data_IF_653562245719
#
_entry.id   IF_653562245719
#
_cell.length_a   1.000
_cell.length_b   1.000
_cell.length_c   1.000
_cell.angle_alpha   90.00
_cell.angle_beta   90.00
_cell.angle_gamma   90.00
#
_symmetry.space_group_name_H-M   'P 1'
#
loop_
_entity.id
_entity.type
_entity.pdbx_description
1 polymer ?
#
# COMPACT_ATOMS: atom_id res chain seq x y z
N UNK A 1 -35.83 22.62 -10.43
CA UNK A 1 -34.92 23.30 -10.99
C UNK A 1 -33.67 23.46 -9.91
N UNK A 2 -34.19 23.86 -8.65
CA UNK A 2 -32.89 24.69 -7.84
C UNK A 2 -32.30 23.21 -7.55
N UNK A 3 -32.19 22.17 -7.56
CA UNK A 3 -31.47 20.26 -7.54
C UNK A 3 -30.36 20.67 -8.88
N UNK A 4 -30.66 20.87 -9.80
CA UNK A 4 -29.41 21.37 -10.51
C UNK A 4 -28.26 22.35 -10.34
N UNK A 5 -28.93 23.47 -9.53
CA UNK A 5 -28.09 24.77 -9.21
C UNK A 5 -27.27 23.99 -8.26
N UNK A 6 -27.35 23.36 -6.96
CA UNK A 6 -26.47 22.79 -6.25
C UNK A 6 -25.07 21.76 -6.41
N UNK A 7 -25.87 21.33 -7.67
CA UNK A 7 -24.49 20.62 -8.39
C UNK A 7 -23.40 21.33 -8.72
N UNK A 8 -23.78 22.22 -9.34
CA UNK A 8 -22.68 23.88 -9.87
C UNK A 8 -21.87 24.39 -8.81
N UNK A 9 -22.13 24.15 -7.52
CA UNK A 9 -21.22 24.75 -6.54
C UNK A 9 -20.26 23.72 -6.15
N UNK A 10 -19.02 22.88 -6.70
CA UNK A 10 -17.93 22.76 -5.93
C UNK A 10 -17.86 21.76 -4.80
N UNK A 11 -18.41 20.55 -5.71
CA UNK A 11 -18.18 18.95 -5.09
C UNK A 11 -18.07 18.41 -6.22
N UNK A 12 -16.77 18.50 -6.68
CA UNK A 12 -16.01 17.28 -7.77
C UNK A 12 -15.96 16.21 -6.90
N UNK A 13 -16.38 15.31 -7.59
CA UNK A 13 -15.87 13.86 -6.78
C UNK A 13 -14.36 13.71 -6.92
N UNK A 14 -13.57 14.16 -5.69
CA UNK A 14 -12.07 13.64 -5.85
C UNK A 14 -11.83 12.27 -5.92
N UNK A 15 -10.88 12.21 -6.90
CA UNK A 15 -10.61 10.89 -7.28
C UNK A 15 -8.74 10.83 -6.93
N UNK A 16 -8.53 9.61 -5.94
CA UNK A 16 -7.49 10.22 -5.52
C UNK A 16 -6.65 8.57 -6.05
N UNK A 17 -5.10 8.68 -6.26
CA UNK A 17 -4.71 7.64 -7.11
C UNK A 17 -3.20 6.83 -6.13
N UNK A 18 -3.44 6.07 -6.21
CA UNK A 18 -2.13 5.31 -5.47
C UNK A 18 -1.22 4.50 -6.05
N UNK A 19 0.04 4.80 -6.22
CA UNK A 19 0.78 3.88 -7.65
C UNK A 19 1.33 2.65 -6.69
N UNK A 20 1.59 1.84 -7.25
CA UNK A 20 1.86 0.06 -7.26
C UNK A 20 3.65 0.57 -6.48
N UNK A 21 3.75 0.60 -5.48
CA UNK A 21 5.07 0.66 -4.62
C UNK A 21 6.14 -0.78 -4.98
N UNK A 22 5.84 -1.21 -5.58
CA UNK A 22 6.30 -2.95 -5.94
C UNK A 22 6.16 -3.87 -7.22
N UNK A 23 6.47 -4.06 -8.29
CA UNK A 23 6.29 -4.78 -9.62
C UNK A 23 5.80 -6.01 -8.85
N UNK A 24 4.48 -6.58 -9.36
CA UNK A 24 4.09 -7.57 -9.41
C UNK A 24 2.99 -8.02 -9.83
N UNK A 25 2.10 -9.09 -9.32
CA UNK A 25 0.70 -9.81 -9.71
C UNK A 25 0.26 -9.39 -8.82
N UNK A 26 -1.12 -8.04 -9.32
CA UNK A 26 -2.02 -8.04 -7.96
C UNK A 26 -2.81 -8.91 -7.95
N UNK A 27 -3.26 -9.17 -6.44
CA UNK A 27 -4.62 -10.34 -5.74
C UNK A 27 -5.11 -9.21 -5.27
N UNK A 28 -6.68 -9.93 -5.04
CA UNK A 28 -7.12 -8.82 -4.26
C UNK A 28 -7.17 -9.94 -2.53
N UNK A 29 -7.07 -8.93 -1.97
CA UNK A 29 -7.17 -9.04 -0.29
C UNK A 29 -7.59 -10.45 0.35
N UNK A 30 -8.90 -11.01 -0.76
CA UNK A 30 -9.51 -12.05 -0.25
C UNK A 30 -8.33 -13.69 -0.45
N UNK A 31 -7.64 -13.32 -1.14
CA UNK A 31 -6.73 -14.38 -1.44
C UNK A 31 -5.48 -14.58 -1.14
N UNK A 32 -5.00 -13.62 0.16
CA UNK A 32 -4.48 -13.50 0.47
C UNK A 32 -4.23 -14.32 1.94
N UNK A 33 -3.06 -15.32 2.50
CA UNK A 33 -3.27 -16.19 3.38
C UNK A 33 -2.82 -15.89 4.82
N UNK A 34 -3.70 -14.89 5.06
CA UNK A 34 -3.71 -14.16 6.77
C UNK A 34 -5.08 -13.29 6.64
N UNK A 35 -5.79 -13.77 7.68
CA UNK A 35 -7.14 -13.42 8.31
C UNK A 35 -7.22 -11.84 8.32
N UNK A 36 -5.75 -11.28 8.78
CA UNK A 36 -5.82 -9.95 9.25
C UNK A 36 -6.04 -9.54 7.98
N UNK A 37 -5.54 -9.99 7.20
CA UNK A 37 -5.37 -9.15 5.81
C UNK A 37 -6.33 -9.34 4.85
N UNK A 38 -6.84 -10.46 4.96
CA UNK A 38 -7.99 -11.14 3.95
C UNK A 38 -9.22 -10.74 4.18
N UNK A 39 -9.65 -10.12 5.62
CA UNK A 39 -11.00 -9.40 6.01
C UNK A 39 -10.95 -8.09 5.17
N UNK A 40 -10.05 -7.49 5.30
CA UNK A 40 -9.68 -5.83 5.27
C UNK A 40 -10.09 -5.32 6.66
N UNK A 41 -9.78 -5.88 7.13
CA UNK A 41 -10.67 -5.28 8.78
C UNK A 41 -9.39 -4.22 8.99
N UNK A 42 -8.02 -4.44 8.90
CA UNK A 42 -7.37 -3.58 8.85
C UNK A 42 -7.61 -2.20 7.97
N UNK A 43 -8.03 -2.08 7.45
CA UNK A 43 -8.23 -1.13 5.77
C UNK A 43 -8.83 -2.12 4.13
N UNK A 44 -9.09 -1.25 3.48
CA UNK A 44 -9.33 -1.45 1.76
C UNK A 44 -8.11 -1.54 0.93
N UNK A 45 -8.05 -2.47 0.18
CA UNK A 45 -7.00 -1.99 -0.74
C UNK A 45 -6.67 -3.74 -1.72
N UNK A 46 -5.70 -3.92 -1.53
CA UNK A 46 -5.04 -5.45 -2.42
C UNK A 46 -3.75 -5.86 -1.97
N UNK A 47 -3.35 -6.85 -2.29
CA UNK A 47 -1.88 -7.43 -2.19
C UNK A 47 -1.19 -7.83 -3.33
N UNK A 48 0.09 -7.51 -3.77
CA UNK A 48 1.13 -7.65 -5.01
C UNK A 48 2.21 -9.17 -4.50
N UNK A 49 1.72 -10.05 -5.07
CA UNK A 49 3.10 -11.06 -5.34
C UNK A 49 3.75 -10.26 -5.88
N UNK A 50 5.07 -10.00 -5.35
CA UNK A 50 6.15 -9.51 -5.68
C UNK A 50 7.01 -10.17 -6.97
N UNK A 51 7.45 -9.41 -7.86
CA UNK A 51 8.35 -9.76 -8.66
C UNK A 51 10.11 -8.82 -8.85
N UNK A 52 9.64 -7.47 -7.99
CA UNK A 52 10.73 -7.00 -7.19
C UNK A 52 11.03 -6.80 -5.72
N UNK A 53 12.19 -6.18 -5.40
CA UNK A 53 12.96 -7.01 -4.54
C UNK A 53 12.60 -5.23 -3.39
N UNK A 54 12.31 -4.41 -3.89
CA UNK A 54 12.08 -3.14 -2.91
C UNK A 54 10.61 -2.55 -3.15
N UNK A 55 10.53 -1.77 -1.87
CA UNK A 55 9.30 -1.01 -1.86
C UNK A 55 9.52 0.40 -1.99
N UNK A 56 9.08 1.14 -3.14
CA UNK A 56 9.24 2.74 -3.26
C UNK A 56 7.51 3.31 -2.79
N UNK A 57 7.89 4.47 -2.48
CA UNK A 57 6.90 5.46 -2.28
C UNK A 57 6.06 5.59 -2.66
N UNK A 58 4.57 5.57 -3.19
CA UNK A 58 3.77 4.94 -4.25
C UNK A 58 3.08 6.53 -4.43
N UNK A 59 3.37 7.95 -3.56
CA UNK A 59 2.76 9.26 -3.40
C UNK A 59 3.91 9.80 -2.54
N UNK A 60 3.78 10.97 -3.04
CA UNK A 60 4.19 12.04 -2.06
C UNK A 60 3.96 11.58 -0.51
N UNK A 61 4.29 11.83 0.78
CA UNK A 61 4.08 11.51 1.55
C UNK A 61 4.93 11.23 2.59
N UNK A 62 4.31 11.48 4.74
CA UNK A 62 5.20 11.65 5.06
C UNK A 62 4.75 10.03 5.78
N UNK A 63 6.35 9.28 6.33
CA UNK A 63 6.42 8.55 7.16
C UNK A 63 6.09 8.40 8.57
N UNK A 64 4.69 7.85 8.76
CA UNK A 64 3.96 7.67 10.20
C UNK A 64 4.82 6.92 10.71
N UNK A 65 5.41 6.09 10.66
CA UNK A 65 5.56 4.47 10.76
C UNK A 65 6.86 3.81 10.23
N UNK A 66 7.93 3.33 11.07
CA UNK A 66 8.81 2.00 10.47
C UNK A 66 8.46 1.16 11.58
N UNK A 67 8.30 0.04 10.89
CA UNK A 67 7.71 -1.12 12.10
C UNK A 67 9.62 -1.55 12.62
N UNK A 68 9.77 -2.24 13.65
CA UNK A 68 11.12 -2.54 14.32
C UNK A 68 12.01 -3.04 13.69
N UNK A 69 11.57 -4.74 12.78
CA UNK A 69 11.93 -5.28 12.06
C UNK A 69 11.98 -4.82 10.96
N UNK A 70 11.53 -3.68 10.42
CA UNK A 70 12.05 -3.19 8.67
C UNK A 70 10.89 -4.15 7.71
N UNK A 71 10.04 -4.75 8.27
CA UNK A 71 8.98 -5.60 7.16
C UNK A 71 8.02 -4.53 6.72
N UNK A 72 7.77 -3.48 7.59
CA UNK A 72 6.92 -2.89 7.21
C UNK A 72 6.97 -0.94 6.93
N UNK A 73 5.79 -0.28 6.42
CA UNK A 73 6.11 1.23 6.30
C UNK A 73 4.35 1.48 6.44
N UNK A 74 4.10 2.51 7.09
CA UNK A 74 3.18 3.82 7.10
C UNK A 74 3.45 4.90 7.00
N UNK A 75 2.46 5.37 5.46
CA UNK A 75 2.31 6.42 5.14
C UNK A 75 1.51 7.42 5.25
N UNK A 76 1.43 8.97 5.83
CA UNK A 76 0.15 9.68 5.04
C UNK A 76 0.33 10.17 3.96
N UNK A 77 -0.14 10.32 3.11
CA UNK A 77 -0.24 10.29 1.39
C UNK A 77 -0.25 12.39 1.99
N UNK A 78 -0.09 12.88 0.43
CA UNK A 78 0.06 14.59 0.67
C UNK A 78 -2.29 14.50 0.33
N UNK A 79 -2.42 13.91 -0.53
CA UNK A 79 -3.47 13.72 -0.78
C UNK A 79 -4.66 13.18 0.38
N UNK A 80 -4.13 12.57 1.27
CA UNK A 80 -4.72 11.81 2.82
C UNK A 80 -5.21 10.60 2.74
N UNK A 81 -5.01 9.42 1.94
CA UNK A 81 -4.47 8.45 1.97
C UNK A 81 -3.72 7.77 3.52
N UNK A 82 -4.13 7.38 4.23
CA UNK A 82 -3.02 6.57 5.52
C UNK A 82 -2.91 5.29 4.90
N UNK A 83 -1.78 4.99 4.55
CA UNK A 83 -1.54 4.13 3.33
C UNK A 83 -0.38 2.89 5.01
N UNK A 84 -0.26 1.53 4.25
CA UNK A 84 0.30 0.88 4.95
C UNK A 84 0.68 -0.63 3.97
N UNK A 85 2.42 -0.46 4.27
CA UNK A 85 2.98 -2.02 3.01
C UNK A 85 3.25 -2.62 4.17
N UNK A 86 3.26 -3.63 3.81
CA UNK A 86 3.63 -5.25 4.88
C UNK A 86 4.37 -6.13 3.80
N UNK A 87 5.26 -6.08 3.51
CA UNK A 87 6.51 -6.87 3.44
C UNK A 87 6.59 -8.40 3.75
N UNK A 88 5.68 -9.12 2.54
CA UNK A 88 5.42 -10.77 3.21
C UNK A 88 4.19 -11.15 4.67
N UNK A 89 3.89 -12.23 4.72
CA UNK A 89 3.31 -12.79 5.66
C UNK A 89 4.12 -13.07 6.77
N UNK A 90 3.51 -12.86 8.09
CA UNK A 90 4.85 -13.34 9.56
C UNK A 90 5.90 -13.04 9.61
N UNK A 91 6.33 -12.14 8.46
CA UNK A 91 7.81 -11.67 8.27
C UNK A 91 8.51 -10.96 9.87
N UNK A 92 7.85 -10.33 10.42
CA UNK A 92 8.03 -9.64 12.09
C UNK A 92 8.75 -10.86 12.53
N UNK A 93 8.72 -12.30 12.53
CA UNK A 93 8.98 -13.26 12.81
C UNK A 93 10.78 -13.47 12.69
N UNK A 94 11.08 -12.57 11.49
CA UNK A 94 12.41 -12.70 10.63
C UNK A 94 13.45 -11.68 11.87
N UNK A 95 13.00 -10.72 12.59
CA UNK A 95 13.71 -10.30 14.00
C UNK A 95 14.83 -9.17 12.99
N UNK A 96 14.29 -8.83 11.72
CA UNK A 96 14.71 -7.88 10.64
C UNK A 96 15.73 -8.69 10.04
N UNK A 97 16.11 -9.59 10.02
CA UNK A 97 16.61 -10.43 8.60
C UNK A 97 16.11 -10.09 7.47
N UNK A 98 16.88 -10.18 6.63
CA UNK A 98 16.56 -9.69 5.04
C UNK A 98 16.11 -8.34 4.87
N UNK A 99 15.96 -7.38 5.34
CA UNK A 99 15.31 -6.15 5.03
C UNK A 99 16.56 -5.35 5.52
N UNK A 100 16.41 -4.39 4.69
CA UNK A 100 16.89 -3.66 4.88
C UNK A 100 16.50 -1.67 4.49
N UNK A 101 16.00 -0.82 5.54
CA UNK A 101 14.93 0.18 5.82
C UNK A 101 16.49 1.43 5.49
N UNK A 102 15.32 2.20 4.29
CA UNK A 102 16.07 3.27 3.64
C UNK A 102 15.24 4.92 4.10
N UNK A 103 14.09 4.88 5.21
CA UNK A 103 13.18 6.03 5.42
C UNK A 103 13.29 5.96 6.76
N UNK A 104 13.28 6.80 7.39
CA UNK A 104 12.70 6.82 9.17
C UNK A 104 11.51 7.67 9.35
N UNK A 105 10.67 7.52 10.45
CA UNK A 105 10.04 8.29 10.75
C UNK A 105 9.85 9.83 11.07
N UNK A 106 8.62 10.40 10.49
CA UNK A 106 8.69 11.52 10.93
C UNK A 106 9.70 12.46 8.84
N UNK A 107 10.23 11.04 8.34
CA UNK A 107 10.72 11.24 6.94
C UNK A 107 9.52 12.18 6.15
N UNK A 108 10.07 13.27 5.26
CA UNK A 108 9.08 13.28 3.96
C UNK A 108 10.01 12.77 2.98
N UNK A 109 8.98 11.90 2.44
CA UNK A 109 9.06 10.83 0.79
C UNK A 109 8.71 11.91 -0.43
N UNK A 110 9.47 11.44 -1.04
CA UNK A 110 8.56 11.74 -2.78
C UNK A 110 8.69 10.24 -3.33
N UNK A 111 7.41 10.48 -4.43
CA UNK A 111 6.97 9.29 -5.56
C UNK A 111 8.28 8.51 -5.27
N UNK A 112 8.21 7.40 -5.98
CA UNK A 112 9.45 6.81 -6.04
C UNK A 112 10.84 6.68 -5.52
N UNK A 113 10.68 7.49 -4.01
CA UNK A 113 11.94 6.94 -3.32
C UNK A 113 11.82 5.66 -2.70
N UNK A 114 12.75 5.03 -2.64
CA UNK A 114 13.32 4.11 -2.04
C UNK A 114 12.56 4.10 -0.05
N UNK A 115 12.05 3.12 0.25
CA UNK A 115 11.46 2.78 1.30
C UNK A 115 12.26 1.54 2.43
N UNK A 116 11.66 0.62 1.40
CA UNK A 116 12.50 -0.74 2.03
C UNK A 116 13.01 -1.37 1.24
N UNK A 117 14.37 -2.03 1.09
CA UNK A 117 14.85 -3.36 0.15
C UNK A 117 14.60 -5.03 0.92
N UNK A 118 14.53 -5.82 0.46
CA UNK A 118 14.32 -6.95 0.92
C UNK A 118 15.06 -8.22 0.20
N UNK A 119 15.28 -9.29 0.52
CA UNK A 119 15.32 -10.57 -0.24
C UNK A 119 14.63 -11.48 -0.43
N UNK A 120 13.99 -11.32 -1.50
CA UNK A 120 12.90 -12.50 -1.07
C UNK A 120 13.24 -13.94 -1.30
N UNK A 121 14.04 -13.72 -1.63
CA UNK A 121 14.68 -15.59 -2.32
C UNK A 121 14.85 -16.03 -0.40
N UNK A 122 15.54 -15.29 0.29
CA UNK A 122 15.99 -15.74 1.34
C UNK A 122 14.86 -15.50 2.57
N UNK A 123 13.91 -14.82 2.54
CA UNK A 123 12.82 -14.70 3.25
C UNK A 123 12.04 -15.88 2.89
N UNK A 124 11.78 -16.18 1.61
CA UNK A 124 11.62 -17.79 0.69
C UNK A 124 11.79 -18.74 1.63
N UNK A 125 13.03 -18.89 1.68
CA UNK A 125 13.77 -20.01 2.16
C UNK A 125 14.08 -20.28 3.66
N UNK A 126 13.59 -18.85 4.27
CA UNK A 126 13.11 -19.22 5.83
C UNK A 126 11.41 -19.69 5.47
N UNK A 127 11.00 -19.76 4.87
CA UNK A 127 9.46 -20.34 4.66
C UNK A 127 8.53 -19.26 5.11
N UNK A 128 8.75 -18.14 4.66
CA UNK A 128 7.40 -17.03 4.83
C UNK A 128 7.00 -16.59 3.34
N UNK A 129 5.77 -16.28 3.62
CA UNK A 129 5.30 -15.66 1.91
C UNK A 129 5.80 -14.17 2.27
N UNK A 130 6.02 -14.28 1.02
CA UNK A 130 6.80 -12.66 0.51
C UNK A 130 5.25 -11.72 0.08
N UNK A 131 4.27 -12.34 -0.30
CA UNK A 131 3.23 -11.39 -0.88
C UNK A 131 2.82 -10.36 -0.17
N UNK A 132 2.92 -9.21 -0.69
CA UNK A 132 2.87 -7.73 0.29
C UNK A 132 1.77 -7.12 -0.05
N UNK A 133 0.69 -6.65 1.16
CA UNK A 133 -0.27 -5.89 1.24
C UNK A 133 -0.13 -5.03 0.94
N UNK A 134 -1.15 -4.36 0.65
CA UNK A 134 -0.94 -2.98 0.49
C UNK A 134 -2.14 -2.28 1.12
N UNK A 135 -2.70 -1.54 1.67
CA UNK A 135 -3.58 -0.85 2.25
C UNK A 135 -3.85 0.26 2.43
N UNK A 136 -5.45 0.91 2.63
CA UNK A 136 -5.50 1.65 2.36
C UNK A 136 -6.21 2.19 3.81
N UNK A 137 -5.93 2.31 5.07
CA UNK A 137 -6.59 2.31 6.60
C UNK A 137 -7.10 2.91 6.38
N UNK A 138 -7.42 4.47 6.28
CA UNK A 138 -8.71 5.27 6.60
C UNK A 138 -9.74 4.88 5.51
N UNK A 139 -9.77 3.88 4.82
CA UNK A 139 -10.74 3.39 3.87
C UNK A 139 -12.19 4.04 3.85
N UNK A 140 -12.53 4.12 5.56
CA UNK A 140 -14.41 4.20 5.59
C UNK A 140 -14.28 5.89 5.43
N UNK A 141 -13.59 6.71 5.25
CA UNK A 141 -13.67 8.02 4.96
C UNK A 141 -14.23 8.17 3.42
N UNK A 142 -13.40 7.09 2.41
CA UNK A 142 -13.84 7.13 1.08
C UNK A 142 -15.47 6.34 0.96
N UNK A 143 -16.29 6.84 -0.90
CA UNK A 143 -17.09 6.38 -0.93
C UNK A 143 -16.82 4.73 -1.73
N UNK A 144 -15.46 4.58 -2.29
CA UNK A 144 -14.82 3.85 -2.97
C UNK A 144 -13.22 3.71 -2.35
N UNK A 145 -12.79 2.35 -2.54
CA UNK A 145 -11.06 1.84 -2.73
C UNK A 145 -11.26 0.99 -4.18
N UNK A 146 -10.70 0.98 -4.97
CA UNK A 146 -10.60 -0.16 -5.99
C UNK A 146 -9.34 -0.14 -5.94
N UNK A 147 -8.71 -1.69 -6.34
CA UNK A 147 -7.29 -2.13 -6.96
C UNK A 147 -7.67 -2.79 -8.08
N UNK A 148 -6.34 -2.56 -8.93
CA UNK A 148 -6.02 -2.79 -10.47
C UNK A 148 -6.18 -4.94 -9.83
N UNK A 149 -7.03 -5.44 -9.39
CA UNK A 149 -6.73 -6.29 -9.23
C UNK A 149 -6.53 -7.48 -10.69
N UNK A 150 -5.68 -8.83 -10.74
CA UNK A 150 -5.34 -9.57 -11.84
C UNK A 150 -4.71 -9.23 -13.15
N UNK A 151 -4.07 -7.95 -12.71
CA UNK A 151 -3.22 -7.48 -13.56
C UNK A 151 -2.05 -7.03 -12.99
N UNK A 152 -0.65 -7.57 -14.08
CA UNK A 152 0.76 -7.46 -13.71
C UNK A 152 0.91 -5.90 -13.60
N UNK A 153 1.57 -5.43 -12.83
CA UNK A 153 1.81 -3.99 -12.19
C UNK A 153 3.50 -3.70 -12.37
N UNK A 154 3.84 -2.51 -12.75
CA UNK A 154 5.35 -2.33 -12.63
C UNK A 154 5.39 -1.09 -11.63
N UNK A 155 6.54 -0.84 -10.81
CA UNK A 155 6.66 -0.11 -10.09
C UNK A 155 5.84 1.64 -10.77
N UNK A 156 5.49 2.09 -10.00
CA UNK A 156 4.79 3.22 -10.41
C UNK A 156 3.45 3.59 -11.50
N UNK A 157 2.98 2.60 -11.79
CA UNK A 157 1.56 1.68 -12.25
C UNK A 157 0.36 2.61 -11.64
N UNK A 158 -0.49 2.76 -11.78
CA UNK A 158 -1.52 2.74 -10.75
C UNK A 158 -2.13 1.80 -10.22
N UNK A 159 -2.10 1.64 -9.03
CA UNK A 159 -2.63 0.28 -8.03
C UNK A 159 -4.05 0.59 -7.30
N UNK A 160 -4.40 1.49 -6.68
CA UNK A 160 -5.46 2.16 -6.64
C UNK A 160 -5.90 3.38 -6.66
N UNK A 161 -7.51 3.25 -7.19
CA UNK A 161 -7.95 4.20 -7.04
C UNK A 161 -9.30 4.62 -5.82
N UNK A 162 -9.05 5.48 -5.03
CA UNK A 162 -9.95 6.22 -3.77
C UNK A 162 -11.02 7.28 -4.36
N UNK A 163 -12.15 6.89 -4.02
CA UNK A 163 -12.80 8.20 -4.35
C UNK A 163 -13.51 8.55 -3.42
N UNK A 164 -13.47 10.29 -3.15
CA UNK A 164 -14.23 10.89 -1.77
C UNK A 164 -15.84 10.98 -1.88
N UNK A 165 -16.43 10.99 -0.93
CA UNK A 165 -17.69 11.05 -0.49
C UNK A 165 -18.67 12.19 -0.92
#
# INVERSE_FOLDING_TARGET
>A
MFTKVLRSFGMRDRVLTLDAPISGDVIPLSEVNDQTFATGLLGQGVAIQPTGTRVIAPADAKVEAIFPTGHAVALNTVDGLDVLIHVGLDTVQLEGKHFTVHAQVGDIVHKGDVLIEFDREAIAAEGYDVTVPILVCNSVEFSSIKGSVGVHVEEMDQLIVARER
#
